data_IF_471868428380
#
_entry.id   IF_471868428380
#
_cell.length_a   1.000
_cell.length_b   1.000
_cell.length_c   1.000
_cell.angle_alpha   90.00
_cell.angle_beta   90.00
_cell.angle_gamma   90.00
#
_symmetry.space_group_name_H-M   'P 1'
#
loop_
_entity.id
_entity.type
_entity.pdbx_description
1 polymer ?
#
# COMPACT_ATOMS: atom_id res chain seq x y z
N UNK A 1 -2.63 -1.29 25.31
CA UNK A 1 -2.32 -1.64 24.63
C UNK A 1 -2.48 -1.50 22.70
N UNK A 2 -3.70 -1.01 22.35
CA UNK A 2 -4.36 -0.60 21.27
C UNK A 2 -2.92 0.72 20.65
N UNK A 3 -2.90 1.50 21.92
CA UNK A 3 -2.15 2.06 20.94
C UNK A 3 -0.08 1.78 20.26
N UNK A 4 0.18 0.94 20.99
CA UNK A 4 1.43 0.31 20.75
C UNK A 4 1.02 -0.45 19.63
N UNK A 5 0.29 -1.28 19.07
CA UNK A 5 0.24 -2.33 18.39
C UNK A 5 -0.15 -1.40 16.83
N UNK A 6 -1.44 -0.28 17.04
CA UNK A 6 -0.76 0.48 16.08
C UNK A 6 0.36 1.16 15.77
N UNK A 7 0.79 1.58 16.80
CA UNK A 7 2.23 2.33 16.62
C UNK A 7 3.30 1.06 15.88
N UNK A 8 3.63 0.06 16.39
CA UNK A 8 4.26 -1.04 15.52
C UNK A 8 3.91 -1.64 14.22
N UNK A 9 2.05 -1.49 14.24
CA UNK A 9 1.50 -1.81 12.55
C UNK A 9 2.24 -0.75 11.78
N UNK A 10 1.98 0.97 12.00
CA UNK A 10 2.62 2.20 11.89
C UNK A 10 3.67 1.98 11.14
N UNK A 11 5.36 1.75 11.70
CA UNK A 11 6.64 1.04 11.41
C UNK A 11 6.39 0.24 10.61
N UNK A 12 5.55 -1.11 10.62
CA UNK A 12 5.37 -1.75 9.30
C UNK A 12 5.28 -1.92 8.02
N UNK A 13 4.72 -0.50 8.42
CA UNK A 13 4.24 -0.16 6.84
C UNK A 13 5.04 0.64 6.40
N UNK A 14 6.32 1.29 6.59
CA UNK A 14 6.79 2.35 6.84
C UNK A 14 8.37 1.05 5.92
N UNK A 15 8.89 0.08 7.19
CA UNK A 15 8.99 -1.36 6.15
C UNK A 15 8.65 -1.51 5.12
N UNK A 16 7.47 -1.71 4.97
CA UNK A 16 6.91 -2.99 3.43
C UNK A 16 7.07 -1.36 2.59
N UNK A 17 7.14 0.07 2.80
CA UNK A 17 6.81 0.93 1.40
C UNK A 17 8.62 0.78 1.25
N UNK A 18 9.03 0.71 2.22
CA UNK A 18 10.99 0.66 1.72
C UNK A 18 11.32 -0.39 0.53
N UNK A 19 10.66 -1.61 1.08
CA UNK A 19 10.75 -2.68 0.77
C UNK A 19 10.16 -2.79 -1.06
N UNK A 20 9.14 -2.06 -1.48
CA UNK A 20 8.56 -1.74 -2.32
C UNK A 20 8.99 -0.73 -3.16
N UNK A 21 9.65 0.29 -2.75
CA UNK A 21 10.51 0.77 -3.40
C UNK A 21 11.92 0.36 -3.76
N UNK A 22 12.59 -0.31 -3.04
CA UNK A 22 13.56 -0.89 -3.23
C UNK A 22 12.92 -2.31 -4.51
N UNK A 23 12.14 -2.60 -4.53
CA UNK A 23 11.68 -3.65 -5.35
C UNK A 23 11.31 -3.31 -6.75
N UNK A 24 10.88 -2.10 -7.08
CA UNK A 24 10.51 -1.43 -8.15
C UNK A 24 11.36 -0.75 -9.09
N UNK A 25 12.79 0.19 -8.15
CA UNK A 25 13.78 0.34 -8.25
C UNK A 25 14.71 -0.45 -9.18
N UNK A 26 15.34 -1.84 -8.09
CA UNK A 26 15.52 -3.00 -9.08
C UNK A 26 15.05 -3.87 -10.08
N UNK A 27 13.64 -3.75 -10.17
CA UNK A 27 12.80 -4.66 -11.20
C UNK A 27 12.61 -6.11 -10.63
N UNK A 28 12.53 -6.08 -9.50
CA UNK A 28 12.23 -7.21 -8.24
C UNK A 28 10.88 -7.44 -8.35
N UNK A 29 10.28 -8.24 -9.55
CA UNK A 29 8.97 -8.62 -9.58
C UNK A 29 8.19 -9.78 -9.20
N UNK A 30 8.04 -9.67 -7.33
CA UNK A 30 8.03 -10.51 -6.52
C UNK A 30 6.23 -9.87 -6.12
N UNK A 31 5.26 -10.99 -5.77
CA UNK A 31 4.05 -10.66 -5.86
C UNK A 31 3.71 -9.60 -4.57
N UNK A 32 4.20 -10.22 -3.73
CA UNK A 32 4.15 -9.61 -2.35
C UNK A 32 4.49 -7.78 -2.21
N UNK A 33 5.39 -7.24 -2.85
CA UNK A 33 6.22 -5.97 -2.62
C UNK A 33 6.10 -5.37 -4.14
N UNK A 34 5.75 -5.99 -5.36
CA UNK A 34 5.50 -5.46 -6.41
C UNK A 34 3.89 -5.73 -6.72
N UNK A 35 3.08 -4.35 -7.14
CA UNK A 35 2.13 -4.20 -7.51
C UNK A 35 2.35 -4.30 -8.99
N UNK A 36 1.18 -5.24 -8.97
CA UNK A 36 0.98 -5.50 -10.93
C UNK A 36 2.05 -6.30 -11.37
N UNK A 37 3.04 -7.08 -10.93
CA UNK A 37 4.47 -8.07 -10.78
C UNK A 37 4.48 -8.62 -12.47
N UNK A 38 3.59 -8.95 -12.59
CA UNK A 38 3.74 -9.66 -14.45
C UNK A 38 3.00 -8.69 -15.23
N UNK A 39 2.35 -7.66 -15.04
CA UNK A 39 2.17 -6.79 -15.69
C UNK A 39 2.97 -6.06 -16.97
N UNK A 40 3.55 -6.33 -18.12
CA UNK A 40 4.23 -5.36 -19.05
C UNK A 40 4.39 -4.04 -18.49
N UNK A 41 5.40 -3.36 -17.70
CA UNK A 41 5.26 -1.82 -17.62
C UNK A 41 6.70 -1.44 -18.33
N UNK A 42 7.23 0.19 -18.98
CA UNK A 42 8.05 0.41 -19.23
C UNK A 42 9.05 0.57 -18.18
N UNK A 43 10.18 0.38 -18.23
CA UNK A 43 11.22 0.51 -16.98
C UNK A 43 11.18 1.74 -16.20
N UNK A 44 11.12 2.93 -17.02
CA UNK A 44 11.01 4.13 -16.15
C UNK A 44 9.68 3.98 -15.50
N UNK A 45 8.55 3.88 -15.48
CA UNK A 45 7.20 3.95 -14.83
C UNK A 45 7.50 3.47 -13.49
N UNK A 46 8.27 1.80 -13.54
CA UNK A 46 8.73 1.21 -12.19
C UNK A 46 9.49 2.12 -11.21
N UNK A 47 10.18 2.87 -12.06
CA UNK A 47 11.48 4.18 -11.12
C UNK A 47 10.29 5.03 -10.61
N UNK A 48 9.68 5.74 -11.17
CA UNK A 48 8.64 6.91 -10.87
C UNK A 48 7.67 6.38 -9.92
N UNK A 49 7.47 4.66 -9.58
CA UNK A 49 6.65 4.37 -8.51
C UNK A 49 7.57 3.51 -6.91
N UNK A 50 8.98 3.57 -7.56
CA UNK A 50 10.19 3.63 -6.25
C UNK A 50 10.18 4.91 -5.75
N UNK A 51 9.87 6.01 -6.43
CA UNK A 51 10.53 7.75 -5.83
C UNK A 51 9.19 7.66 -5.43
N UNK A 52 8.04 7.73 -5.86
CA UNK A 52 6.47 8.33 -5.39
C UNK A 52 5.96 7.39 -4.41
N UNK A 53 6.51 6.24 -3.55
CA UNK A 53 6.48 5.48 -2.77
C UNK A 53 7.32 6.01 -1.63
N UNK A 54 7.96 6.50 -1.67
CA UNK A 54 8.80 7.78 -1.03
C UNK A 54 7.49 8.56 -0.06
N UNK A 55 6.78 9.39 -0.67
CA UNK A 55 6.13 10.01 0.00
C UNK A 55 4.72 9.35 0.65
N UNK A 56 4.91 7.96 0.86
CA UNK A 56 4.05 6.50 2.15
C UNK A 56 5.23 6.85 3.00
N UNK A 57 6.26 6.56 2.79
CA UNK A 57 7.18 6.20 3.84
C UNK A 57 7.33 7.12 4.71
N UNK A 58 7.11 8.48 4.42
CA UNK A 58 7.09 9.32 4.94
C UNK A 58 6.29 9.80 5.54
N UNK A 59 5.13 8.98 4.94
CA UNK A 59 3.66 9.73 5.64
C UNK A 59 3.89 8.72 6.87
N UNK A 60 3.58 7.75 6.77
CA UNK A 60 3.50 6.95 7.81
C UNK A 60 5.05 6.53 8.78
N UNK A 61 6.00 6.93 8.50
CA UNK A 61 7.23 7.22 9.78
C UNK A 61 6.29 8.64 10.80
N UNK A 62 5.74 9.90 9.85
CA UNK A 62 4.89 10.82 10.55
C UNK A 62 3.92 10.48 11.15
N UNK A 63 3.03 9.63 11.10
CA UNK A 63 2.42 8.83 11.32
C UNK A 63 2.38 7.81 12.89
N UNK A 64 3.85 7.45 12.81
CA UNK A 64 4.49 6.90 13.53
C UNK A 64 4.91 7.53 15.13
N UNK A 65 5.10 8.79 14.51
CA UNK A 65 5.53 9.27 15.38
C UNK A 65 4.58 10.84 15.97
N UNK A 66 3.95 11.13 15.17
CA UNK A 66 3.08 12.31 15.54
C UNK A 66 1.51 11.43 15.14
N UNK A 67 0.92 11.75 16.68
CA UNK A 67 -0.70 10.64 16.40
C UNK A 67 -1.50 11.44 15.66
N UNK A 68 -1.18 12.43 15.30
CA UNK A 68 -2.06 13.60 14.79
C UNK A 68 -2.09 13.48 13.06
N UNK A 69 -1.22 12.79 12.77
CA UNK A 69 -0.86 12.63 11.55
C UNK A 69 -1.66 10.52 11.07
N UNK A 70 -1.81 10.28 11.68
CA UNK A 70 -2.73 8.75 11.27
C UNK A 70 -3.56 9.54 10.59
N UNK A 71 -4.87 9.92 10.78
CA UNK A 71 -5.79 10.43 10.05
C UNK A 71 -5.54 10.77 8.30
N UNK A 72 -4.08 10.91 8.23
CA UNK A 72 -3.58 11.42 6.64
C UNK A 72 -3.31 10.07 6.21
N UNK A 73 -2.49 9.26 6.70
CA UNK A 73 -1.99 7.92 6.78
C UNK A 73 -2.98 7.33 6.10
N UNK A 74 -3.74 7.15 6.99
CA UNK A 74 -5.86 5.70 6.42
C UNK A 74 -5.91 6.91 5.53
N UNK A 75 -6.25 8.08 5.10
CA UNK A 75 -7.12 8.45 3.66
C UNK A 75 -5.96 8.32 2.81
N UNK A 76 -4.55 8.45 2.85
CA UNK A 76 -3.94 7.51 1.68
C UNK A 76 -3.84 6.25 1.27
N UNK A 77 -4.16 5.49 2.03
CA UNK A 77 -4.17 3.90 1.87
C UNK A 77 -5.82 3.69 1.79
N UNK A 78 -6.84 4.46 1.90
CA UNK A 78 -7.92 4.51 1.11
C UNK A 78 -8.49 4.79 -0.02
N UNK A 79 -7.85 5.96 -0.46
CA UNK A 79 -7.26 5.87 -2.01
C UNK A 79 -6.43 5.45 -3.03
N UNK A 80 -5.70 4.47 -2.05
CA UNK A 80 -4.98 3.71 -2.78
C UNK A 80 -6.42 2.04 -2.67
N UNK A 81 -6.30 1.32 -1.83
CA UNK A 81 -7.43 0.42 -2.33
C UNK A 81 -8.74 0.88 -3.10
N UNK A 82 -8.94 1.88 -3.34
CA UNK A 82 -9.52 2.16 -4.22
C UNK A 82 -9.08 2.43 -5.69
N UNK A 83 -8.26 3.38 -6.03
CA UNK A 83 -7.37 3.49 -7.23
C UNK A 83 -6.62 2.14 -7.53
N UNK A 84 -6.35 0.87 -6.68
CA UNK A 84 -6.26 -0.61 -7.20
C UNK A 84 -7.04 -0.97 -7.99
N UNK A 85 -8.17 -0.39 -6.65
CA UNK A 85 -9.68 -1.87 -7.33
C UNK A 85 -10.41 -0.60 -8.37
N UNK A 86 -10.56 0.63 -9.09
CA UNK A 86 -10.03 0.90 -10.49
C UNK A 86 -9.74 0.58 -11.49
N UNK A 87 -8.23 0.58 -11.07
CA UNK A 87 -7.56 -0.40 -12.27
C UNK A 87 -7.53 -1.64 -11.90
N UNK A 88 -7.50 -2.51 -11.37
CA UNK A 88 -8.08 -3.88 -11.39
C UNK A 88 -9.87 -4.28 -12.19
N UNK A 89 -10.09 -3.24 -12.35
CA UNK A 89 -11.29 -3.10 -13.41
C UNK A 89 -11.45 -2.69 -14.37
N UNK A 90 -10.17 -2.21 -14.90
CA UNK A 90 -10.23 -1.70 -15.49
C UNK A 90 -10.01 -2.00 -17.29
N UNK A 91 -10.74 -1.96 -18.40
CA UNK A 91 -10.66 -2.27 -19.20
C UNK A 91 -8.63 -2.16 -20.11
N UNK A 92 -8.11 -1.13 -19.61
CA UNK A 92 -6.82 -1.00 -19.48
C UNK A 92 -5.91 -1.79 -19.54
N UNK A 93 -6.23 -2.91 -17.85
CA UNK A 93 -5.50 -3.47 -17.46
C UNK A 93 -5.63 -4.88 -17.79
N UNK A 94 -7.36 -4.98 -18.31
CA UNK A 94 -7.81 -6.58 -19.01
C UNK A 94 -7.14 -6.29 -20.32
N UNK A 95 -6.71 -5.88 -21.13
CA UNK A 95 -6.05 -5.64 -22.93
C UNK A 95 -4.68 -6.34 -22.82
N UNK A 96 -3.52 -5.71 -21.21
CA UNK A 96 -3.11 -5.68 -21.48
C UNK A 96 -2.56 -7.92 -20.61
N UNK A 97 -3.67 -8.00 -19.83
CA UNK A 97 -3.59 -9.42 -19.76
C UNK A 97 -4.16 -10.39 -20.45
N UNK A 98 -4.57 -10.35 -21.71
CA UNK A 98 -4.51 -10.87 -22.68
C UNK A 98 -5.61 -12.28 -22.37
N UNK A 99 -6.48 -11.62 -21.22
CA UNK A 99 -7.63 -13.26 -21.03
C UNK A 99 -7.13 -13.78 -19.65
N UNK A 100 -6.04 -13.40 -19.25
CA UNK A 100 -5.41 -13.63 -17.99
C UNK A 100 -6.33 -13.22 -16.60
N UNK A 101 -6.37 -13.79 -15.52
CA UNK A 101 -7.44 -13.38 -14.45
C UNK A 101 -6.58 -12.62 -13.45
N UNK A 102 -7.16 -11.40 -13.07
CA UNK A 102 -6.71 -10.80 -11.85
C UNK A 102 -6.50 -11.23 -10.97
N UNK A 103 -7.19 -12.45 -10.31
CA UNK A 103 -6.98 -12.96 -9.06
C UNK A 103 -6.17 -12.29 -8.29
N UNK A 104 -4.57 -11.86 -8.39
CA UNK A 104 -3.72 -11.99 -7.67
C UNK A 104 -3.68 -10.93 -7.72
N UNK A 105 -3.99 -9.66 -8.38
CA UNK A 105 -4.10 -8.13 -7.79
C UNK A 105 -5.24 -7.83 -7.13
N UNK A 106 -6.49 -8.48 -7.13
CA UNK A 106 -7.43 -8.43 -6.34
C UNK A 106 -7.16 -8.79 -4.65
N UNK A 107 -5.84 -9.91 -4.63
CA UNK A 107 -5.66 -10.66 -3.74
C UNK A 107 -4.73 -9.47 -3.07
N UNK A 108 -3.97 -8.85 -3.69
CA UNK A 108 -2.99 -7.61 -2.97
C UNK A 108 -3.58 -6.85 -2.81
N UNK A 109 -4.82 -5.84 -3.64
CA UNK A 109 -5.41 -5.06 -3.29
C UNK A 109 -6.09 -5.34 -1.66
N UNK A 110 -6.92 -6.73 -1.85
CA UNK A 110 -7.59 -7.33 -0.46
C UNK A 110 -5.82 -6.94 0.71
N UNK A 111 -5.10 -7.43 0.39
CA UNK A 111 -4.08 -7.31 1.30
C UNK A 111 -3.86 -5.98 2.27
N UNK A 112 -3.64 -5.03 1.47
CA UNK A 112 -4.28 -3.92 1.99
C UNK A 112 -5.18 -3.16 1.85
N UNK A 113 -6.17 -3.44 1.66
CA UNK A 113 -7.78 -3.65 2.16
C UNK A 113 -7.15 -3.57 3.83
N UNK A 114 -7.06 -4.75 4.34
CA UNK A 114 -7.45 -5.55 5.28
C UNK A 114 -6.32 -5.03 6.07
N UNK A 115 -5.05 -4.37 5.62
CA UNK A 115 -4.31 -3.35 6.62
C UNK A 115 -5.04 -2.57 6.87
N UNK A 116 -5.62 -1.69 6.09
CA UNK A 116 -6.04 -0.09 6.25
C UNK A 116 -7.23 -0.52 7.21
N UNK A 117 -8.12 -1.67 7.07
CA UNK A 117 -9.15 -1.52 8.17
C UNK A 117 -8.60 -2.33 9.74
N UNK A 118 -7.13 -2.97 9.49
CA UNK A 118 -6.64 -3.30 10.86
C UNK A 118 -5.97 -1.85 12.05
N UNK A 119 -5.36 -0.56 10.89
CA UNK A 119 -4.98 0.46 11.09
C UNK A 119 -5.86 1.34 11.72
N UNK A 120 -7.64 1.46 10.95
CA UNK A 120 -8.32 2.06 11.44
C UNK A 120 -9.29 1.32 12.76
N UNK A 121 -9.35 0.16 13.41
CA UNK A 121 -9.66 -0.41 13.83
C UNK A 121 -8.64 0.15 15.55
N UNK A 122 -7.67 -0.51 14.79
CA UNK A 122 -6.41 0.10 16.46
C UNK A 122 -6.65 1.69 16.33
N UNK A 123 -6.62 2.11 15.46
CA UNK A 123 -6.82 4.43 15.86
C UNK A 123 -7.86 4.00 16.49
N UNK A 124 -9.45 3.93 15.93
CA UNK A 124 -10.25 4.02 16.53
C UNK A 124 -10.29 3.62 18.44
N UNK A 125 -9.90 2.32 18.52
CA UNK A 125 -9.63 1.53 20.01
C UNK A 125 -8.57 2.42 21.00
N UNK A 126 -7.43 3.16 20.06
CA UNK A 126 -6.39 3.76 20.74
C UNK A 126 -6.99 5.36 21.33
N UNK A 127 -8.00 5.67 20.65
CA UNK A 127 -8.63 6.73 20.82
C UNK A 127 -9.40 6.90 21.79
N UNK A 128 -10.22 5.70 22.09
CA UNK A 128 -11.51 5.61 23.16
C UNK A 128 -10.36 4.87 24.29
N UNK A 129 -9.46 5.09 24.70
CA UNK A 129 -8.28 4.20 25.88
C UNK A 129 -7.98 5.76 26.33
N UNK A 130 -8.06 6.82 26.31
CA UNK A 130 -7.86 8.38 26.23
C UNK A 130 -8.80 8.54 26.87
#
# INVERSE_FOLDING_TARGET
>A
MNSKILNVSLWAGVAYFCCMAVAHFFGLKYPLVFVYYDVPFHAYQDKIISFAVVAYICLFYTAATIRAAVPAALVALAVTVLGLSAVNQSDALQLVLAGRPTTMYWAQTGLIAGYFAWLVVFHLRAKADL
#
